data_IF_090059594561
#
_entry.id   IF_090059594561
#
_cell.length_a   1.000
_cell.length_b   1.000
_cell.length_c   1.000
_cell.angle_alpha   90.00
_cell.angle_beta   90.00
_cell.angle_gamma   90.00
#
_symmetry.space_group_name_H-M   'P 1'
#
loop_
_entity.id
_entity.type
_entity.pdbx_description
1 polymer ?
#
# COMPACT_ATOMS: atom_id res chain seq x y z
N UNK A 1 -12.83 9.45 14.23
CA UNK A 1 -12.20 10.60 13.25
C UNK A 1 -10.28 10.07 12.98
N UNK A 2 -9.66 9.62 13.96
CA UNK A 2 -7.78 9.60 13.67
C UNK A 2 -7.83 8.03 12.89
N UNK A 3 -8.40 7.28 13.55
CA UNK A 3 -8.08 5.68 12.98
C UNK A 3 -9.13 6.05 12.05
N UNK A 4 -10.11 6.15 11.53
CA UNK A 4 -10.58 5.98 10.05
C UNK A 4 -10.26 6.76 8.88
N UNK A 5 -9.82 8.03 9.49
CA UNK A 5 -7.98 8.83 8.52
C UNK A 5 -7.15 7.94 8.23
N UNK A 6 -6.34 7.08 9.29
CA UNK A 6 -5.51 6.46 9.16
C UNK A 6 -5.68 5.29 8.38
N UNK A 7 -6.52 4.63 8.18
CA UNK A 7 -7.60 3.45 7.81
C UNK A 7 -7.67 3.48 6.22
N UNK A 8 -8.20 5.22 6.11
CA UNK A 8 -8.84 5.85 4.57
C UNK A 8 -7.32 6.20 3.62
N UNK A 9 -6.74 6.70 4.44
CA UNK A 9 -5.25 6.99 4.02
C UNK A 9 -4.45 5.50 3.47
N UNK A 10 -4.19 4.84 4.52
CA UNK A 10 -3.74 3.49 3.91
C UNK A 10 -4.33 3.04 2.48
N UNK A 11 -5.75 2.54 3.04
CA UNK A 11 -6.57 2.09 1.87
C UNK A 11 -6.21 2.96 0.47
N UNK A 12 -6.18 4.38 0.44
CA UNK A 12 -5.85 5.16 -0.59
C UNK A 12 -4.52 5.10 -1.51
N UNK A 13 -3.11 4.74 -0.50
CA UNK A 13 -1.93 4.52 -0.50
C UNK A 13 -1.91 3.12 -1.28
N UNK A 14 -2.59 2.21 -0.63
CA UNK A 14 -2.54 0.82 -0.83
C UNK A 14 -3.09 0.68 -2.96
N UNK A 15 -4.58 1.71 -2.94
CA UNK A 15 -4.76 1.78 -4.32
C UNK A 15 -3.81 2.21 -5.46
N UNK A 16 -2.81 3.67 -5.16
CA UNK A 16 -2.20 4.09 -5.41
C UNK A 16 -0.64 3.56 -5.77
N UNK A 17 -0.25 3.13 -5.02
CA UNK A 17 0.91 1.72 -4.97
C UNK A 17 0.85 0.33 -5.92
N UNK A 18 -0.47 0.14 -5.69
CA UNK A 18 -1.32 -0.71 -6.87
C UNK A 18 -1.31 -0.82 -8.20
N UNK A 19 -1.48 0.47 -8.33
CA UNK A 19 -1.35 0.88 -10.21
C UNK A 19 -0.09 1.03 -10.22
N UNK A 20 0.64 1.98 -9.84
CA UNK A 20 1.79 1.85 -10.30
C UNK A 20 2.87 0.38 -10.47
N UNK A 21 2.56 0.21 -9.33
CA UNK A 21 3.26 -1.47 -9.15
C UNK A 21 2.71 -2.40 -10.36
N UNK A 22 1.46 -2.45 -10.89
CA UNK A 22 1.06 -3.03 -11.84
C UNK A 22 1.80 -2.27 -12.96
N UNK A 23 1.46 -1.01 -13.16
CA UNK A 23 2.53 -0.33 -14.32
C UNK A 23 3.77 -1.05 -14.60
N UNK A 24 4.84 -0.81 -13.44
CA UNK A 24 5.95 -1.32 -13.59
C UNK A 24 6.33 -2.47 -13.61
N UNK A 25 6.06 -3.49 -13.46
CA UNK A 25 5.63 -4.86 -13.73
C UNK A 25 5.30 -5.15 -15.39
N UNK A 26 4.19 -5.04 -15.53
CA UNK A 26 4.21 -5.00 -16.68
C UNK A 26 4.94 -4.09 -17.87
N UNK A 27 5.30 -2.83 -17.77
CA UNK A 27 6.25 -2.57 -18.84
C UNK A 27 8.00 -3.11 -18.65
N UNK A 28 8.45 -3.85 -17.18
CA UNK A 28 9.53 -4.05 -17.56
C UNK A 28 9.57 -5.64 -16.66
N UNK A 29 8.84 -7.03 -17.65
CA UNK A 29 8.31 -8.28 -16.63
C UNK A 29 9.47 -9.21 -15.99
N UNK A 30 10.60 -8.99 -15.12
CA UNK A 30 10.98 -9.66 -14.35
C UNK A 30 10.84 -9.83 -13.37
N UNK A 31 11.39 -11.52 -12.63
CA UNK A 31 10.76 -11.83 -11.56
C UNK A 31 11.47 -10.62 -10.66
N UNK A 32 12.58 -9.91 -10.50
CA UNK A 32 13.33 -9.23 -9.60
C UNK A 32 12.57 -7.87 -9.28
N UNK A 33 11.61 -7.16 -9.93
CA UNK A 33 11.11 -6.22 -9.88
C UNK A 33 9.89 -6.41 -9.40
N UNK A 34 8.73 -7.59 -9.54
CA UNK A 34 8.28 -7.91 -8.58
C UNK A 34 8.27 -8.47 -7.40
N UNK A 35 9.74 -8.63 -6.96
CA UNK A 35 9.89 -9.03 -6.30
C UNK A 35 10.28 -7.76 -5.18
N UNK A 36 10.82 -6.49 -5.51
CA UNK A 36 11.06 -5.70 -5.35
C UNK A 36 10.15 -4.45 -4.66
N UNK A 37 8.57 -4.22 -6.08
CA UNK A 37 7.59 -4.10 -5.66
C UNK A 37 6.59 -4.78 -4.41
N UNK A 38 6.58 -5.52 -4.29
CA UNK A 38 6.14 -6.26 -2.81
C UNK A 38 6.87 -5.57 -1.35
N UNK A 39 8.56 -5.99 -1.78
CA UNK A 39 9.20 -5.31 -0.52
C UNK A 39 8.26 -3.78 -0.26
N UNK A 40 8.59 -3.00 -1.05
CA UNK A 40 8.42 -1.56 -1.46
C UNK A 40 6.80 -1.47 -1.28
N UNK A 41 6.25 -2.13 -1.56
CA UNK A 41 4.69 -2.14 -0.54
C UNK A 41 4.64 -2.09 1.06
N UNK A 42 5.41 -3.13 1.27
CA UNK A 42 5.44 -3.49 3.02
C UNK A 42 5.85 -2.22 3.30
N UNK A 43 7.11 -1.69 3.17
CA UNK A 43 8.08 -0.57 3.52
C UNK A 43 6.94 0.92 3.34
N UNK A 44 6.34 0.62 2.24
CA UNK A 44 5.22 1.38 2.42
C UNK A 44 4.18 2.17 3.52
N UNK A 45 3.82 0.48 3.62
CA UNK A 45 2.94 0.56 4.72
C UNK A 45 3.45 1.26 6.14
N UNK A 46 4.60 0.81 6.42
CA UNK A 46 5.38 0.51 7.59
C UNK A 46 5.56 2.15 7.73
N UNK A 47 6.01 2.74 6.52
CA UNK A 47 6.59 4.48 6.36
C UNK A 47 5.04 4.94 6.71
N UNK A 48 4.12 5.22 5.88
CA UNK A 48 2.83 5.44 6.17
C UNK A 48 2.10 5.27 8.04
N UNK A 49 2.23 4.17 8.59
CA UNK A 49 1.95 3.78 9.96
C UNK A 49 2.88 4.47 10.61
N UNK A 50 4.54 4.61 10.44
CA UNK A 50 5.21 5.30 11.39
C UNK A 50 4.84 6.82 11.32
N UNK A 51 4.90 7.29 10.09
CA UNK A 51 4.27 8.78 9.67
C UNK A 51 2.94 9.68 10.39
N UNK A 52 1.92 8.78 10.44
CA UNK A 52 0.76 9.07 11.20
C UNK A 52 0.94 8.93 12.66
N UNK A 53 1.57 7.92 12.93
CA UNK A 53 1.81 8.04 14.32
C UNK A 53 2.49 9.23 15.15
N UNK A 54 3.19 9.83 14.27
CA UNK A 54 3.94 11.21 14.58
C UNK A 54 2.92 12.32 14.21
N UNK A 55 2.43 12.06 13.51
CA UNK A 55 1.41 13.39 13.10
C UNK A 55 0.31 13.67 14.10
N UNK A 56 0.05 12.40 14.73
CA UNK A 56 -1.54 12.60 15.47
C UNK A 56 -0.68 12.82 16.94
N UNK A 57 0.33 13.40 16.79
CA UNK A 57 0.73 13.75 18.62
C UNK A 57 0.75 12.62 19.57
N UNK A 58 1.11 11.04 18.98
CA UNK A 58 0.67 9.73 20.33
C UNK A 58 -0.62 9.98 20.80
N UNK A 59 -1.41 10.74 20.32
CA UNK A 59 -3.10 10.34 20.56
C UNK A 59 -3.34 8.88 20.11
N UNK A 60 -2.70 8.30 19.27
CA UNK A 60 -2.53 7.11 18.61
C UNK A 60 -1.76 6.40 19.30
N UNK A 61 -2.60 5.16 20.06
CA UNK A 61 -1.44 4.41 20.15
C UNK A 61 -0.29 3.89 19.50
N UNK A 62 0.96 3.56 19.30
CA UNK A 62 1.65 2.93 18.02
C UNK A 62 1.15 1.54 17.77
N UNK A 63 0.91 0.61 18.52
CA UNK A 63 0.41 -0.47 17.92
C UNK A 63 -0.92 -0.32 16.61
N UNK A 64 -1.82 0.90 17.40
CA UNK A 64 -3.17 1.10 16.40
C UNK A 64 -2.81 1.41 15.69
N UNK A 65 -1.67 2.30 15.30
CA UNK A 65 -0.93 3.04 13.82
C UNK A 65 -0.97 1.51 13.28
N UNK A 66 -0.37 0.89 13.79
CA UNK A 66 0.20 -0.58 12.83
C UNK A 66 -0.50 -1.67 12.67
N UNK A 67 -1.72 -2.14 13.22
CA UNK A 67 -2.56 -2.72 12.79
C UNK A 67 -3.65 -2.22 12.13
N UNK A 68 -4.13 -0.95 12.21
CA UNK A 68 -4.97 -0.58 11.43
C UNK A 68 -5.03 0.00 10.17
N UNK A 69 -5.98 -0.94 9.60
CA UNK A 69 -6.19 -0.91 7.70
C UNK A 69 -5.08 -1.73 7.32
N UNK A 70 -4.35 -2.49 7.97
CA UNK A 70 -3.66 -3.82 7.27
C UNK A 70 -4.44 -4.81 6.34
N UNK A 71 -5.30 -5.35 7.18
CA UNK A 71 -6.11 -5.74 6.18
C UNK A 71 -6.62 -5.15 4.43
N UNK A 72 -6.94 -4.32 4.97
CA UNK A 72 -7.55 -2.98 3.94
C UNK A 72 -6.58 -2.75 3.04
N UNK A 73 -5.23 -2.46 3.39
CA UNK A 73 -4.43 -1.51 2.50
C UNK A 73 -3.59 -3.04 1.51
N UNK A 74 -3.17 -4.42 2.49
CA UNK A 74 -2.73 -5.73 1.70
C UNK A 74 -4.05 -5.93 0.01
N UNK A 75 -5.20 -5.93 0.88
CA UNK A 75 -6.26 -6.09 -0.13
C UNK A 75 -6.29 -5.19 -0.84
N UNK A 76 -6.30 -4.29 -1.41
CA UNK A 76 -6.23 -3.02 -2.18
C UNK A 76 -5.27 -3.33 -3.06
N UNK A 77 -4.30 -2.90 -2.47
CA UNK A 77 -2.90 -3.46 -2.99
C UNK A 77 -3.16 -4.19 -4.02
N UNK A 78 -2.98 -6.13 -3.66
CA UNK A 78 -3.03 -7.13 -4.45
C UNK A 78 -4.13 -7.02 -5.66
N UNK A 79 -5.36 -6.82 -5.25
CA UNK A 79 -6.64 -6.37 -6.42
C UNK A 79 -6.36 -5.41 -7.48
N UNK A 80 -5.85 -4.40 -6.71
CA UNK A 80 -5.64 -3.22 -7.98
C UNK A 80 -4.11 -3.71 -8.68
N UNK A 81 -3.21 -4.28 -8.25
CA UNK A 81 -1.99 -4.28 -8.92
C UNK A 81 -2.43 -5.62 -9.78
N UNK A 82 -3.35 -7.05 -9.63
CA UNK A 82 -3.80 -7.88 -10.37
C UNK A 82 -4.75 -7.44 -11.54
N UNK A 83 -5.61 -6.21 -11.13
CA UNK A 83 -6.16 -6.35 -12.18
C UNK A 83 -5.80 -5.00 -13.31
N UNK A 84 -4.79 -4.10 -12.71
CA UNK A 84 -4.35 -3.54 -13.31
C UNK A 84 -2.93 -4.16 -14.51
N UNK A 85 -2.16 -4.86 -13.59
CA UNK A 85 -1.29 -5.91 -14.11
C UNK A 85 -1.61 -6.50 -15.83
N UNK A 86 -2.93 -6.92 -15.44
CA UNK A 86 -3.61 -7.92 -16.76
C UNK A 86 -4.45 -6.59 -17.86
N UNK A 87 -4.88 -5.34 -17.21
CA UNK A 87 -5.23 -3.84 -17.94
C UNK A 87 -3.68 -3.94 -19.06
N UNK A 88 -2.81 -3.91 -18.38
CA UNK A 88 -1.49 -3.22 -19.32
C UNK A 88 -0.72 -3.83 -19.71
N UNK A 89 -0.59 -5.37 -19.42
CA UNK A 89 0.09 -6.35 -20.11
C UNK A 89 -0.82 -7.01 -21.36
N UNK A 90 -2.26 -6.58 -21.07
CA UNK A 90 -3.03 -7.10 -22.12
C UNK A 90 -3.17 -6.12 -23.42
N UNK A 91 -2.44 -4.73 -23.14
CA UNK A 91 -2.46 -3.57 -24.03
C UNK A 91 -1.86 -3.56 -24.76
#
# INVERSE_FOLDING_TARGET
MALDAVYWTKFVVGLGYGVLAAWLAASNPTPLITYLLIIGAALLYVIVAEVFWRLFDKKLRRRQSYLNGLGGYAGMFLLVWILMYNLFAGA
#
